data_IF_651044670301
#
_entry.id   IF_651044670301
#
_cell.length_a   1.000
_cell.length_b   1.000
_cell.length_c   1.000
_cell.angle_alpha   90.00
_cell.angle_beta   90.00
_cell.angle_gamma   90.00
#
_symmetry.space_group_name_H-M   'P 1'
#
loop_
_entity.id
_entity.type
_entity.pdbx_description
1 polymer ?
#
# COMPACT_ATOMS: atom_id res chain seq x y z
N UNK A 1 -21.21 -6.56 -4.09
CA UNK A 1 -20.50 -6.18 -5.46
C UNK A 1 -20.44 -4.58 -4.56
N UNK A 2 -19.73 -4.15 -3.82
CA UNK A 2 -19.83 -2.56 -3.57
C UNK A 2 -18.97 -1.89 -4.69
N UNK A 3 -19.77 -1.06 -4.98
CA UNK A 3 -18.79 0.30 -6.29
C UNK A 3 -17.28 0.40 -5.64
N UNK A 4 -16.60 0.60 -6.50
CA UNK A 4 -15.29 1.31 -5.79
C UNK A 4 -15.32 2.11 -5.26
N UNK A 5 -14.93 3.00 -4.00
CA UNK A 5 -14.87 3.69 -3.55
C UNK A 5 -13.82 4.59 -3.74
N UNK A 6 -14.34 6.05 -4.81
CA UNK A 6 -13.33 6.49 -5.59
C UNK A 6 -13.29 7.56 -4.15
N UNK A 7 -11.42 7.56 -4.48
CA UNK A 7 -10.34 8.44 -3.31
C UNK A 7 -10.28 9.86 -3.94
N UNK A 8 -10.07 10.70 -3.50
CA UNK A 8 -10.31 12.24 -3.96
C UNK A 8 -8.89 12.17 -4.41
N UNK A 9 -8.69 12.97 -5.55
CA UNK A 9 -7.25 13.34 -5.78
C UNK A 9 -6.69 14.63 -5.60
N UNK A 10 -5.27 14.51 -4.75
CA UNK A 10 -5.04 15.93 -4.51
C UNK A 10 -4.63 16.78 -5.04
N UNK A 11 -4.98 16.46 -7.15
CA UNK A 11 -4.56 17.91 -7.38
C UNK A 11 -5.76 18.39 -7.87
N UNK A 12 -6.96 18.12 -8.17
CA UNK A 12 -8.42 18.31 -8.22
C UNK A 12 -9.72 18.33 -7.43
N UNK A 13 -8.97 17.76 -6.44
CA UNK A 13 -10.28 17.05 -5.27
C UNK A 13 -11.66 16.43 -5.60
N UNK A 14 -11.36 16.28 -7.04
CA UNK A 14 -12.79 15.21 -7.42
C UNK A 14 -12.17 13.69 -6.79
N UNK A 15 -13.37 12.69 -6.72
CA UNK A 15 -13.35 11.41 -6.36
C UNK A 15 -13.02 11.23 -7.84
N UNK A 16 -11.59 10.29 -8.31
CA UNK A 16 -11.37 9.93 -9.16
C UNK A 16 -10.33 9.11 -9.18
N UNK A 17 -9.70 8.36 -8.19
CA UNK A 17 -9.00 7.19 -8.18
C UNK A 17 -9.48 5.94 -6.93
N UNK A 18 -9.87 5.39 -7.96
CA UNK A 18 -9.78 3.44 -7.30
C UNK A 18 -9.30 3.49 -6.27
N UNK A 19 -9.92 2.35 -5.53
CA UNK A 19 -8.94 2.45 -4.39
C UNK A 19 -8.24 1.26 -4.42
N UNK A 20 -8.27 -0.01 -5.25
CA UNK A 20 -7.28 -0.96 -5.88
C UNK A 20 -6.31 -0.13 -6.47
N UNK A 21 -6.31 0.83 -7.23
CA UNK A 21 -5.33 1.53 -8.09
C UNK A 21 -4.72 2.02 -6.72
N UNK A 22 -5.53 2.92 -5.77
CA UNK A 22 -4.87 3.49 -4.53
C UNK A 22 -3.46 2.55 -4.14
N UNK A 23 -4.19 0.93 -3.80
CA UNK A 23 -3.31 0.17 -3.25
C UNK A 23 -2.15 0.08 -3.83
N UNK A 24 -2.50 -0.43 -4.91
CA UNK A 24 -1.05 -0.76 -6.32
C UNK A 24 -0.52 0.54 -6.43
N UNK A 25 -1.09 1.72 -6.11
CA UNK A 25 0.35 2.83 -6.79
C UNK A 25 1.53 2.66 -5.82
N UNK A 26 2.57 3.25 -7.00
CA UNK A 26 4.22 2.85 -6.58
C UNK A 26 4.62 3.97 -7.45
N UNK A 27 5.75 4.74 -7.03
CA UNK A 27 6.17 5.60 -7.84
C UNK A 27 6.37 5.32 -9.04
N UNK A 28 7.06 4.23 -9.29
CA UNK A 28 7.34 3.47 -10.88
C UNK A 28 5.96 2.77 -11.44
N UNK A 29 4.69 2.72 -10.80
CA UNK A 29 3.46 2.70 -11.28
C UNK A 29 2.45 3.84 -10.88
N UNK A 30 2.34 4.92 -11.04
CA UNK A 30 1.23 5.92 -10.38
C UNK A 30 0.06 5.63 -11.39
N UNK A 31 -0.85 5.95 -9.95
CA UNK A 31 -2.84 5.87 -9.92
C UNK A 31 -3.06 6.95 -11.01
N UNK A 32 -3.92 6.97 -11.88
CA UNK A 32 -4.10 7.95 -12.88
C UNK A 32 -5.55 8.50 -12.36
N UNK A 33 -5.62 9.62 -12.15
CA UNK A 33 -6.83 9.99 -11.83
C UNK A 33 -7.50 10.13 -12.80
N UNK A 34 -9.18 10.13 -13.27
CA UNK A 34 -10.34 9.83 -14.23
C UNK A 34 -10.55 11.19 -14.06
N UNK A 35 -10.65 12.07 -13.12
CA UNK A 35 -11.65 13.41 -13.56
C UNK A 35 -10.54 14.32 -13.79
N UNK A 36 -8.99 14.07 -13.85
CA UNK A 36 -8.34 15.33 -14.15
C UNK A 36 -7.22 15.05 -15.05
N UNK A 37 -6.68 13.25 -15.22
CA UNK A 37 -5.61 12.59 -16.07
C UNK A 37 -4.52 13.04 -14.92
N UNK A 38 -4.55 13.46 -13.68
CA UNK A 38 -3.30 13.90 -12.96
C UNK A 38 -2.82 11.84 -12.45
N UNK A 39 -1.37 11.82 -12.25
CA UNK A 39 -0.85 11.10 -11.71
C UNK A 39 -0.36 11.20 -10.21
N UNK A 40 -0.35 10.23 -9.56
CA UNK A 40 -0.73 10.15 -7.63
C UNK A 40 -0.38 8.79 -7.06
N UNK A 41 0.24 8.92 -6.39
CA UNK A 41 0.99 7.47 -5.65
C UNK A 41 1.30 8.01 -4.18
N UNK A 42 0.63 6.31 -3.34
CA UNK A 42 0.82 6.49 -2.18
C UNK A 42 2.62 6.28 -1.70
N UNK A 43 3.27 7.39 -0.89
CA UNK A 43 4.50 6.94 -0.39
C UNK A 43 4.86 5.48 -0.32
N UNK A 44 5.66 4.85 -0.52
CA UNK A 44 6.83 3.79 -0.17
C UNK A 44 6.81 3.34 1.86
N UNK A 45 7.56 4.29 2.08
CA UNK A 45 7.31 4.24 3.76
C UNK A 45 5.54 4.02 3.96
N UNK A 46 4.97 4.82 3.64
CA UNK A 46 3.62 4.49 4.27
C UNK A 46 3.20 2.78 3.89
N UNK A 47 3.21 2.49 2.25
CA UNK A 47 2.85 1.49 2.33
C UNK A 47 3.83 -0.01 2.93
N UNK A 48 4.84 0.32 3.06
CA UNK A 48 5.83 -0.34 3.99
C UNK A 48 5.70 -0.28 5.43
N UNK A 49 5.08 0.68 5.79
CA UNK A 49 4.62 0.69 7.28
C UNK A 49 3.48 0.34 7.47
N UNK A 50 2.33 0.20 6.58
CA UNK A 50 1.38 -0.36 6.82
C UNK A 50 1.14 -1.94 6.77
N UNK A 51 2.63 -2.35 6.20
CA UNK A 51 3.07 -3.96 6.35
C UNK A 51 3.84 -4.13 7.42
N UNK A 52 4.70 -3.81 7.52
CA UNK A 52 4.87 -4.02 8.57
C UNK A 52 4.74 -4.19 10.08
N UNK A 53 3.75 -2.96 10.03
CA UNK A 53 2.31 -2.75 11.07
C UNK A 53 1.24 -4.16 11.35
N UNK A 54 0.95 -4.72 10.29
CA UNK A 54 0.48 -5.81 9.76
C UNK A 54 1.04 -7.22 10.37
N UNK A 55 2.85 -7.24 10.34
CA UNK A 55 3.56 -7.93 10.45
C UNK A 55 3.88 -8.15 12.24
N UNK A 56 4.08 -7.21 12.77
CA UNK A 56 4.02 -6.97 13.98
C UNK A 56 3.08 -7.38 15.01
N UNK A 57 2.01 -6.44 14.14
CA UNK A 57 0.41 -7.53 14.74
C UNK A 57 0.37 -8.84 14.99
N UNK A 58 0.44 -9.47 13.55
CA UNK A 58 0.54 -10.98 13.95
C UNK A 58 1.60 -11.31 15.07
N UNK A 59 3.16 -11.23 14.86
CA UNK A 59 4.07 -11.81 15.82
C UNK A 59 3.49 -11.72 16.86
N UNK A 60 3.51 -10.48 16.99
CA UNK A 60 3.18 -9.75 18.99
C UNK A 60 1.59 -10.90 19.47
N UNK A 61 0.61 -11.30 18.42
CA UNK A 61 -0.49 -12.40 18.72
C UNK A 61 0.12 -13.46 18.91
N UNK A 62 0.59 -14.00 18.27
CA UNK A 62 1.57 -15.69 17.98
C UNK A 62 2.38 -15.53 19.24
N UNK A 63 3.17 -14.69 19.63
CA UNK A 63 4.01 -14.80 20.97
C UNK A 63 2.81 -14.77 21.80
N UNK A 64 1.83 -13.72 22.16
CA UNK A 64 1.09 -13.92 23.13
C UNK A 64 0.28 -15.25 23.24
N UNK A 65 -0.26 -15.81 21.96
CA UNK A 65 -1.04 -17.11 21.91
C UNK A 65 0.01 -18.26 22.33
N UNK A 66 1.28 -18.66 22.12
CA UNK A 66 2.30 -19.13 22.83
C UNK A 66 2.77 -18.98 24.05
N UNK A 67 2.89 -17.97 24.82
CA UNK A 67 3.07 -17.24 25.95
C UNK A 67 1.65 -18.22 26.96
N UNK A 68 0.42 -17.30 26.81
CA UNK A 68 -0.60 -17.35 27.72
C UNK A 68 -1.15 -19.05 27.15
N UNK A 69 -0.85 -19.55 26.41
CA UNK A 69 -1.34 -21.18 26.06
C UNK A 69 -2.63 -20.79 25.55
N UNK A 70 -3.09 -19.65 24.93
CA UNK A 70 -4.52 -19.47 24.48
C UNK A 70 -4.38 -19.23 23.00
N UNK A 71 -4.94 -20.52 22.14
CA UNK A 71 -5.44 -20.21 20.85
C UNK A 71 -5.90 -18.86 20.33
N UNK A 72 -7.07 -18.49 21.28
CA UNK A 72 -7.99 -16.86 20.88
C UNK A 72 -6.68 -15.68 20.42
N UNK A 73 -5.97 -15.53 21.17
CA UNK A 73 -4.98 -14.71 20.17
C UNK A 73 -4.49 -14.84 18.91
N UNK A 74 -4.33 -15.81 18.39
CA UNK A 74 -4.09 -15.58 16.94
C UNK A 74 -5.28 -15.26 15.88
N UNK A 75 -6.84 -15.66 16.44
CA UNK A 75 -7.94 -14.93 15.01
C UNK A 75 -7.76 -13.64 15.71
N UNK A 76 -7.55 -13.21 17.23
CA UNK A 76 -8.17 -11.64 17.36
C UNK A 76 -7.30 -10.50 17.17
N UNK A 77 -5.38 -11.66 16.96
CA UNK A 77 -4.26 -10.46 15.93
C UNK A 77 -4.56 -10.57 14.86
N UNK A 78 -5.42 -11.55 13.66
CA UNK A 78 -5.41 -11.43 12.78
C UNK A 78 -6.62 -10.76 12.32
N UNK A 79 -7.98 -10.43 13.04
CA UNK A 79 -8.93 -9.54 12.60
C UNK A 79 -8.11 -8.09 12.98
N UNK A 80 -7.38 -7.89 14.12
CA UNK A 80 -7.02 -6.99 14.27
C UNK A 80 -6.04 -6.16 13.28
N UNK A 81 -5.07 -7.36 12.78
CA UNK A 81 -4.29 -6.89 11.62
C UNK A 81 -4.84 -6.43 10.07
N UNK A 82 -6.09 -6.89 10.17
CA UNK A 82 -6.76 -6.52 8.96
C UNK A 82 -7.52 -5.25 9.14
N UNK A 83 -8.52 -5.02 10.51
CA UNK A 83 -9.10 -3.84 10.50
C UNK A 83 -7.73 -2.60 10.49
N UNK A 84 -6.86 -2.63 10.78
CA UNK A 84 -5.58 -1.82 10.92
C UNK A 84 -5.10 -1.20 9.48
N UNK A 85 -5.35 -2.40 8.73
CA UNK A 85 -4.68 -2.53 7.87
C UNK A 85 -5.68 -1.55 6.63
N UNK A 86 -6.88 -2.00 6.85
CA UNK A 86 -8.17 -1.42 5.70
C UNK A 86 -8.14 -0.12 6.31
N UNK A 87 -7.78 0.30 8.13
CA UNK A 87 -7.99 1.84 8.27
C UNK A 87 -6.86 2.62 7.83
N UNK A 88 -5.36 2.06 8.06
CA UNK A 88 -4.25 2.88 7.17
C UNK A 88 -4.55 2.93 5.78
N UNK A 89 -5.22 2.09 5.17
CA UNK A 89 -5.35 2.45 3.51
C UNK A 89 -6.54 3.52 3.21
N UNK A 90 -7.64 3.22 4.22
CA UNK A 90 -7.99 4.39 4.19
C UNK A 90 -7.52 5.98 4.48
N UNK A 91 -6.23 6.04 5.20
CA UNK A 91 -5.86 7.45 6.10
C UNK A 91 -4.77 7.63 5.07
N UNK A 92 -4.26 6.49 4.24
CA UNK A 92 -2.60 6.77 3.86
C UNK A 92 -3.19 8.28 2.71
N UNK A 93 -2.41 9.10 2.54
CA UNK A 93 -2.78 10.04 1.70
C UNK A 93 -1.81 9.91 0.46
N UNK A 94 -2.24 10.26 -0.56
CA UNK A 94 -1.96 10.23 -2.35
C UNK A 94 -0.70 11.30 -2.19
N UNK A 95 0.31 11.27 -3.01
CA UNK A 95 1.11 12.39 -3.22
C UNK A 95 1.14 12.71 -4.87
N UNK A 96 1.01 13.77 -5.50
CA UNK A 96 0.93 14.11 -6.87
C UNK A 96 2.42 14.18 -7.52
N UNK A 97 2.39 13.21 -8.94
CA UNK A 97 4.20 13.12 -9.35
C UNK A 97 3.41 13.50 -10.50
N UNK A 98 4.79 14.05 -11.46
CA UNK A 98 5.15 14.75 -12.48
C UNK A 98 5.06 12.96 -13.33
N UNK A 99 4.52 13.38 -14.75
CA UNK A 99 5.14 12.21 -15.49
C UNK A 99 6.58 12.07 -15.82
N UNK A 100 7.84 12.96 -15.93
CA UNK A 100 8.89 12.94 -15.80
C UNK A 100 9.12 12.30 -14.56
N UNK A 101 8.97 12.73 -13.68
CA UNK A 101 9.70 11.76 -12.23
C UNK A 101 9.07 10.52 -12.18
N UNK A 102 7.77 9.86 -12.73
CA UNK A 102 7.34 8.84 -12.76
C UNK A 102 8.07 7.89 -13.89
N UNK A 103 8.57 8.71 -14.96
CA UNK A 103 9.09 7.42 -15.98
C UNK A 103 10.41 6.91 -15.53
N UNK A 104 11.45 8.16 -14.64
CA UNK A 104 12.36 7.91 -14.49
C UNK A 104 12.51 7.28 -12.92
N UNK A 105 11.21 7.15 -12.54
CA UNK A 105 10.99 6.23 -11.52
C UNK A 105 11.01 4.35 -11.79
N UNK A 106 10.29 4.31 -12.98
CA UNK A 106 9.99 3.31 -13.74
C UNK A 106 11.41 2.93 -14.03
N UNK A 107 12.30 3.49 -15.06
CA UNK A 107 13.62 2.98 -15.34
C UNK A 107 14.44 2.31 -14.16
N UNK A 108 14.47 3.35 -13.15
CA UNK A 108 15.15 2.80 -11.74
C UNK A 108 15.09 1.20 -11.16
N UNK A 109 13.26 1.54 -11.43
CA UNK A 109 12.54 0.05 -10.98
C UNK A 109 12.89 -0.81 -11.25
N UNK A 110 13.04 -0.89 -12.77
CA UNK A 110 13.41 -2.31 -13.80
C UNK A 110 14.98 -2.16 -14.02
N UNK A 111 16.02 -1.06 -13.83
CA UNK A 111 17.34 -1.58 -13.32
C UNK A 111 17.58 -2.11 -11.88
N UNK A 112 16.69 -1.63 -10.60
CA UNK A 112 16.52 -2.67 -9.54
C UNK A 112 15.99 -4.48 -9.83
N UNK A 113 14.65 -4.12 -9.86
CA UNK A 113 14.36 -6.05 -10.68
C UNK A 113 15.47 -6.79 -11.48
N UNK A 114 16.30 -6.16 -12.38
CA UNK A 114 16.74 -6.73 -13.14
C UNK A 114 17.79 -7.14 -12.27
N UNK A 115 18.64 -6.24 -11.56
CA UNK A 115 19.79 -6.98 -10.83
C UNK A 115 19.17 -7.64 -9.31
N UNK A 116 17.84 -7.55 -9.45
CA UNK A 116 17.02 -8.52 -8.27
C UNK A 116 17.40 -10.27 -9.00
N UNK A 117 16.78 -10.20 -10.10
CA UNK A 117 16.44 -11.67 -10.77
C UNK A 117 18.09 -12.14 -10.94
N UNK A 118 19.17 -11.15 -11.58
CA UNK A 118 20.69 -11.61 -11.58
C UNK A 118 21.06 -12.28 -9.90
N UNK A 119 20.80 -11.73 -9.39
CA UNK A 119 21.26 -11.78 -7.72
C UNK A 119 20.64 -13.20 -7.13
N UNK A 120 19.44 -13.61 -8.44
CA UNK A 120 18.61 -14.96 -7.50
C UNK A 120 17.92 -14.06 -6.18
N UNK A 121 17.52 -13.09 -5.91
CA UNK A 121 16.95 -12.65 -5.02
C UNK A 121 14.82 -12.42 -5.14
N UNK A 122 14.42 -12.79 -6.56
CA UNK A 122 12.91 -12.92 -6.81
C UNK A 122 12.22 -13.57 -6.42
#
# INVERSE_FOLDING_TARGET
MDLPVKHACPRCQKPGIDGLAKRWSSRGSPAKCDACGGLCHVLASTSSGIWAAGILIVLVSLIAAVGLHSPLFVPSGLVLALACNLWAWKRAKLWPISRESAASATTANWFVTGIAVLLGLS
#
